data_IF_901109047513
#
_entry.id   IF_901109047513
#
_cell.length_a   1.000
_cell.length_b   1.000
_cell.length_c   1.000
_cell.angle_alpha   90.00
_cell.angle_beta   90.00
_cell.angle_gamma   90.00
#
_symmetry.space_group_name_H-M   'P 1'
#
loop_
_entity.id
_entity.type
_entity.pdbx_description
1 polymer ?
#
# COMPACT_ATOMS: atom_id res chain seq x y z
N UNK A 1 -63.88 -0.83 -25.03
CA UNK A 1 -62.97 -1.04 -23.95
C UNK A 1 -61.73 -1.63 -24.45
N UNK A 2 -60.69 -1.10 -24.18
CA UNK A 2 -59.35 -1.25 -24.60
C UNK A 2 -58.53 -2.03 -23.39
N UNK A 3 -58.25 -3.28 -23.25
CA UNK A 3 -57.25 -3.40 -21.97
C UNK A 3 -55.60 -2.38 -22.62
N UNK A 4 -55.23 -1.74 -21.92
CA UNK A 4 -53.67 -1.43 -21.78
C UNK A 4 -53.04 -2.36 -20.83
N UNK A 5 -52.31 -3.33 -21.46
CA UNK A 5 -51.26 -3.81 -20.52
C UNK A 5 -49.94 -3.40 -20.00
N UNK A 6 -49.98 -3.07 -19.14
CA UNK A 6 -48.58 -2.68 -18.61
C UNK A 6 -47.23 -3.68 -18.52
N UNK A 7 -46.56 -3.22 -19.04
CA UNK A 7 -45.36 -4.56 -19.01
C UNK A 7 -44.41 -3.83 -18.40
N UNK A 8 -44.17 -4.63 -16.84
CA UNK A 8 -43.61 -4.04 -15.86
C UNK A 8 -41.87 -4.33 -16.41
N UNK A 9 -41.29 -3.43 -17.01
CA UNK A 9 -39.40 -3.97 -17.32
C UNK A 9 -39.02 -4.32 -15.77
N UNK A 10 -38.76 -5.22 -15.58
CA UNK A 10 -37.69 -5.17 -14.23
C UNK A 10 -36.20 -5.34 -14.86
N UNK A 11 -35.78 -4.08 -14.79
CA UNK A 11 -34.00 -4.08 -14.75
C UNK A 11 -33.58 -4.31 -13.54
N UNK A 12 -33.58 -6.06 -14.27
CA UNK A 12 -31.82 -6.68 -12.76
C UNK A 12 -30.98 -5.76 -12.63
N UNK A 13 -30.99 -5.13 -11.95
CA UNK A 13 -30.03 -4.12 -11.73
C UNK A 13 -28.80 -4.99 -11.04
N UNK A 14 -27.84 -5.97 -11.88
CA UNK A 14 -26.95 -6.76 -10.97
C UNK A 14 -25.88 -5.64 -10.71
N UNK A 15 -25.46 -5.42 -9.51
CA UNK A 15 -24.57 -4.90 -8.90
C UNK A 15 -23.63 -5.41 -9.38
N UNK A 16 -22.80 -4.84 -10.61
CA UNK A 16 -21.14 -5.51 -10.91
C UNK A 16 -20.19 -5.30 -9.81
N UNK A 17 -19.83 -6.21 -9.38
CA UNK A 17 -18.74 -5.93 -8.44
C UNK A 17 -17.80 -5.00 -8.85
N UNK A 18 -17.72 -4.26 -8.19
CA UNK A 18 -16.46 -3.01 -8.68
C UNK A 18 -15.10 -3.18 -8.66
N UNK A 19 -14.85 -3.71 -10.02
CA UNK A 19 -13.16 -4.33 -9.43
C UNK A 19 -12.29 -3.67 -9.24
N UNK A 20 -11.72 -3.92 -7.97
CA UNK A 20 -11.17 -3.49 -6.84
C UNK A 20 -9.63 -3.81 -7.19
N UNK A 21 -9.05 -3.52 -9.11
CA UNK A 21 -7.62 -4.12 -9.75
C UNK A 21 -6.89 -3.57 -9.48
N UNK A 22 -6.51 -2.14 -8.67
CA UNK A 22 -5.44 -1.19 -8.38
C UNK A 22 -5.02 -1.04 -7.30
N UNK A 23 -4.34 -0.98 -6.57
CA UNK A 23 -3.92 -0.40 -5.10
C UNK A 23 -4.72 0.35 -4.41
N UNK A 24 -5.28 0.33 -3.16
CA UNK A 24 -6.32 1.43 -2.82
C UNK A 24 -7.27 1.04 -3.66
N UNK A 25 -7.85 0.47 -4.40
CA UNK A 25 -8.65 -0.12 -5.05
C UNK A 25 -8.92 0.87 -6.30
N UNK A 26 -8.78 1.80 -6.79
CA UNK A 26 -8.90 2.41 -8.08
C UNK A 26 -7.08 3.18 -8.15
N UNK A 27 -7.52 3.69 -9.11
CA UNK A 27 -6.42 4.87 -9.56
C UNK A 27 -6.43 6.52 -8.93
N UNK A 28 -7.03 6.69 -7.96
CA UNK A 28 -6.86 8.01 -7.32
C UNK A 28 -6.80 7.32 -5.99
N UNK A 29 -6.56 6.30 -5.46
CA UNK A 29 -6.25 5.01 -4.80
C UNK A 29 -7.11 6.01 -3.30
N UNK A 30 -8.33 5.97 -3.34
CA UNK A 30 -9.18 6.54 -2.51
C UNK A 30 -9.34 5.45 -0.83
N UNK A 31 -8.70 4.11 -1.22
CA UNK A 31 -8.55 3.35 0.07
C UNK A 31 -9.83 3.04 0.58
N UNK A 32 -10.85 2.88 0.02
CA UNK A 32 -12.46 3.11 -0.04
C UNK A 32 -13.31 1.65 -0.82
N UNK A 33 -13.74 0.58 -0.09
CA UNK A 33 -14.30 -0.56 -0.51
C UNK A 33 -15.64 -0.71 -0.39
N UNK A 34 -16.59 -0.59 -1.14
CA UNK A 34 -18.46 -0.29 -0.47
C UNK A 34 -18.85 -1.79 -0.95
N UNK A 35 -19.57 -2.18 0.11
CA UNK A 35 -20.24 -2.97 0.25
C UNK A 35 -20.20 -3.73 2.03
N UNK A 36 -20.79 -5.23 1.77
CA UNK A 36 -20.38 -6.00 2.97
C UNK A 36 -18.86 -6.48 3.23
N UNK A 37 -18.96 -6.44 4.95
CA UNK A 37 -17.08 -6.33 5.95
C UNK A 37 -17.88 -7.25 6.63
N UNK A 38 -16.77 -8.12 7.13
CA UNK A 38 -17.18 -8.67 8.41
C UNK A 38 -16.93 -7.74 9.50
N UNK A 39 -18.01 -7.48 10.29
CA UNK A 39 -17.62 -6.98 11.70
C UNK A 39 -17.99 -7.93 12.41
N UNK A 40 -17.83 -9.21 12.63
CA UNK A 40 -17.46 -10.16 13.51
C UNK A 40 -17.03 -10.99 12.90
N UNK A 41 -15.63 -11.67 13.40
CA UNK A 41 -14.97 -12.49 13.04
C UNK A 41 -14.97 -14.24 12.94
N UNK A 42 -15.59 -14.61 11.85
CA UNK A 42 -16.35 -16.14 11.98
C UNK A 42 -14.88 -16.91 11.94
N UNK A 43 -14.28 -17.26 10.61
CA UNK A 43 -13.22 -18.11 10.62
C UNK A 43 -12.49 -17.40 9.49
N UNK A 44 -10.97 -17.74 9.35
CA UNK A 44 -10.44 -18.01 8.29
C UNK A 44 -11.08 -19.18 7.10
N UNK A 45 -11.30 -18.23 5.89
CA UNK A 45 -12.25 -18.85 4.81
C UNK A 45 -11.23 -19.79 4.10
N UNK A 46 -9.92 -20.01 4.18
CA UNK A 46 -8.73 -19.99 3.61
C UNK A 46 -7.34 -19.01 3.34
N UNK A 47 -6.24 -19.95 3.58
CA UNK A 47 -4.76 -19.31 3.74
C UNK A 47 -4.11 -19.88 2.54
N UNK A 48 -3.20 -19.28 1.50
CA UNK A 48 -2.62 -19.83 0.93
C UNK A 48 -0.89 -19.72 0.91
N UNK A 49 -0.44 -20.73 0.76
CA UNK A 49 1.48 -20.72 1.44
C UNK A 49 1.63 -19.92 0.06
N UNK A 50 2.89 -19.25 0.27
CA UNK A 50 3.99 -18.36 -0.83
C UNK A 50 5.14 -18.83 -0.49
N UNK A 51 6.11 -18.97 -1.64
CA UNK A 51 7.52 -19.66 -0.99
C UNK A 51 8.19 -18.31 0.11
N UNK A 52 7.96 -17.15 0.35
CA UNK A 52 8.45 -16.09 1.58
C UNK A 52 7.16 -14.94 1.39
N UNK A 53 7.54 -13.49 2.16
CA UNK A 53 6.87 -12.94 2.60
C UNK A 53 5.90 -12.20 1.59
N UNK A 54 4.86 -12.15 1.91
CA UNK A 54 3.76 -11.23 0.86
C UNK A 54 3.55 -10.00 1.44
N UNK A 55 4.46 -8.84 1.07
CA UNK A 55 4.21 -7.65 1.83
C UNK A 55 3.34 -6.64 1.06
N UNK A 56 3.17 -7.07 -1.02
CA UNK A 56 2.21 -6.37 -1.83
C UNK A 56 1.09 -6.46 -0.83
N UNK A 57 0.31 -5.61 -1.40
CA UNK A 57 -1.11 -6.05 -1.00
C UNK A 57 -1.97 -6.73 -2.73
N UNK A 58 -2.91 -7.76 -2.40
CA UNK A 58 -3.70 -8.45 -3.43
C UNK A 58 -4.75 -7.47 -4.03
N UNK A 59 -4.81 -8.16 -5.27
CA UNK A 59 -5.89 -7.17 -5.77
C UNK A 59 -6.99 -7.96 -6.22
N UNK A 60 -7.93 -7.66 -7.11
CA UNK A 60 -8.88 -9.12 -7.28
C UNK A 60 -9.91 -8.18 -8.66
N UNK A 61 -10.16 -9.61 -9.58
CA UNK A 61 -11.01 -9.29 -10.88
C UNK A 61 -11.49 -10.56 -11.38
N UNK A 62 -12.73 -10.46 -11.45
CA UNK A 62 -13.55 -11.62 -12.05
C UNK A 62 -13.40 -13.07 -11.04
N UNK A 63 -12.82 -12.66 -9.52
CA UNK A 63 -13.11 -13.77 -8.67
C UNK A 63 -11.27 -14.00 -8.77
N UNK A 64 -10.78 -13.47 -8.90
CA UNK A 64 -9.45 -13.67 -8.82
C UNK A 64 -9.00 -13.18 -8.22
N UNK A 65 -7.88 -13.27 -6.84
CA UNK A 65 -7.31 -12.64 -6.18
C UNK A 65 -5.30 -12.80 -7.67
N UNK A 66 -4.95 -11.72 -7.52
CA UNK A 66 -3.67 -11.07 -7.41
C UNK A 66 -2.73 -10.60 -6.96
N UNK A 67 -1.52 -11.28 -6.41
CA UNK A 67 -0.48 -10.84 -5.89
C UNK A 67 1.13 -11.34 -6.20
N UNK A 68 1.96 -10.55 -5.60
CA UNK A 68 3.54 -10.53 -5.55
C UNK A 68 4.05 -11.61 -3.92
N UNK A 69 5.07 -11.73 -4.32
CA UNK A 69 5.65 -12.57 -3.18
C UNK A 69 7.21 -12.16 -3.32
N UNK A 70 8.07 -12.31 -2.13
CA UNK A 70 9.11 -12.23 -2.20
C UNK A 70 9.67 -13.24 -2.58
N UNK A 71 9.23 -14.48 -2.73
CA UNK A 71 10.10 -15.38 -3.34
C UNK A 71 10.05 -15.22 -4.98
N UNK A 72 9.78 -14.02 -5.52
CA UNK A 72 10.10 -13.62 -7.00
C UNK A 72 8.71 -14.35 -7.51
N UNK A 73 7.89 -14.57 -7.29
CA UNK A 73 6.57 -14.90 -8.07
C UNK A 73 5.50 -14.32 -7.74
N UNK A 74 5.00 -13.96 -8.97
CA UNK A 74 3.94 -13.67 -9.16
C UNK A 74 2.22 -14.65 -9.34
N UNK A 75 1.33 -15.03 -8.28
CA UNK A 75 0.29 -15.35 -8.01
C UNK A 75 -0.72 -15.26 -8.82
N UNK A 76 -1.91 -16.14 -9.10
CA UNK A 76 -3.29 -16.17 -9.35
C UNK A 76 -3.88 -17.45 -8.20
N UNK A 77 -5.04 -16.63 -7.38
CA UNK A 77 -5.62 -17.99 -6.83
C UNK A 77 -7.16 -17.33 -6.69
N UNK A 78 -7.63 -18.45 -6.79
CA UNK A 78 -9.36 -18.44 -6.65
C UNK A 78 -9.56 -17.75 -5.57
N UNK A 79 -10.62 -17.38 -5.88
CA UNK A 79 -11.12 -16.19 -4.31
C UNK A 79 -12.19 -16.90 -3.59
N UNK A 80 -12.94 -18.04 -3.73
CA UNK A 80 -13.58 -18.73 -3.05
C UNK A 80 -12.71 -19.81 -2.47
N UNK A 81 -11.62 -20.27 -2.83
CA UNK A 81 -11.64 -21.81 -1.78
C UNK A 81 -9.85 -21.88 -1.60
N UNK A 82 -9.40 -20.25 -2.37
CA UNK A 82 -7.56 -20.59 -2.10
C UNK A 82 -6.54 -20.84 -2.82
N UNK A 83 -7.43 -21.81 -4.31
CA UNK A 83 -6.93 -22.70 -5.15
C UNK A 83 -5.56 -21.88 -6.01
N UNK A 84 -4.37 -22.10 -6.08
CA UNK A 84 -3.33 -21.51 -7.37
C UNK A 84 -3.84 -21.93 -8.73
N UNK A 85 -4.29 -20.74 -9.53
CA UNK A 85 -4.52 -20.98 -11.18
C UNK A 85 -3.39 -21.05 -11.86
N UNK A 86 -2.89 -20.06 -11.29
CA UNK A 86 -1.03 -19.85 -12.34
C UNK A 86 -0.26 -19.49 -11.06
N UNK A 87 1.03 -19.68 -11.54
CA UNK A 87 2.05 -18.66 -10.99
C UNK A 87 3.40 -18.45 -12.16
N UNK A 88 3.80 -17.27 -12.21
CA UNK A 88 4.56 -16.91 -12.90
C UNK A 88 6.06 -15.98 -12.45
N UNK A 89 7.12 -16.89 -12.62
CA UNK A 89 8.33 -16.35 -12.22
C UNK A 89 9.28 -15.36 -12.23
N UNK A 90 10.06 -14.47 -11.60
CA UNK A 90 10.36 -13.08 -11.57
C UNK A 90 11.94 -13.59 -11.99
N UNK A 91 13.18 -12.68 -11.23
CA UNK A 91 14.29 -13.10 -11.07
C UNK A 91 14.42 -12.53 -9.87
N UNK A 92 13.70 -11.30 -8.81
CA UNK A 92 13.85 -10.84 -7.90
C UNK A 92 12.43 -10.49 -7.33
N UNK A 93 12.55 -10.71 -5.67
CA UNK A 93 11.32 -10.75 -5.16
C UNK A 93 10.37 -9.16 -5.60
N UNK A 94 9.00 -9.60 -5.59
CA UNK A 94 7.72 -8.63 -6.20
C UNK A 94 6.91 -8.12 -5.21
N UNK A 95 7.66 -7.19 -4.16
CA UNK A 95 6.68 -6.66 -2.97
C UNK A 95 5.72 -5.75 -3.46
N UNK A 96 5.08 -5.47 -4.65
CA UNK A 96 4.37 -4.66 -5.35
C UNK A 96 3.00 -5.07 -5.25
N UNK A 97 1.91 -4.13 -5.18
CA UNK A 97 0.24 -4.52 -5.88
C UNK A 97 0.54 -4.54 -6.76
N UNK A 98 -0.29 -6.15 -7.95
CA UNK A 98 -0.08 -5.74 -9.09
C UNK A 98 -1.69 -4.68 -9.49
N UNK A 99 -1.57 -4.42 -10.98
CA UNK A 99 -2.69 -3.55 -11.27
C UNK A 99 -3.40 -4.65 -12.53
N UNK A 100 -4.50 -4.42 -12.69
CA UNK A 100 -5.14 -5.36 -13.48
C UNK A 100 -6.33 -4.37 -14.27
N UNK A 101 -6.42 -4.44 -15.64
CA UNK A 101 -6.87 -3.57 -16.72
C UNK A 101 -7.20 -4.73 -17.96
N UNK A 102 -8.40 -4.47 -18.40
CA UNK A 102 -8.81 -5.79 -19.61
C UNK A 102 -7.88 -7.33 -19.32
N UNK A 103 -8.51 -8.06 -18.44
CA UNK A 103 -7.56 -8.85 -18.42
C UNK A 103 -5.93 -8.78 -18.28
N UNK A 104 -5.42 -8.21 -18.43
CA UNK A 104 -3.96 -7.88 -18.25
C UNK A 104 -3.42 -7.50 -16.65
N UNK A 105 -2.75 -8.21 -16.49
CA UNK A 105 -2.08 -8.07 -14.71
C UNK A 105 -0.37 -7.17 -15.05
N UNK A 106 -0.55 -5.84 -14.69
CA UNK A 106 0.77 -5.56 -14.67
C UNK A 106 1.41 -5.49 -12.92
N UNK A 107 2.88 -5.41 -13.61
CA UNK A 107 3.35 -5.42 -12.05
C UNK A 107 5.20 -5.19 -12.03
N UNK A 108 5.28 -4.65 -11.25
CA UNK A 108 7.29 -4.57 -10.74
C UNK A 108 7.67 -5.75 -9.95
N UNK A 109 8.73 -6.25 -10.22
CA UNK A 109 10.24 -7.18 -9.72
C UNK A 109 11.41 -5.98 -9.05
N UNK A 110 12.09 -6.12 -7.80
CA UNK A 110 13.31 -6.15 -7.78
C UNK A 110 14.51 -7.09 -8.76
N UNK A 111 13.83 -7.65 -9.96
CA UNK A 111 14.76 -7.60 -10.23
C UNK A 111 14.87 -6.69 -11.98
N UNK A 112 14.21 -5.37 -11.16
CA UNK A 112 14.71 -4.70 -12.44
C UNK A 112 13.58 -4.28 -13.79
N UNK A 113 12.73 -5.23 -13.31
CA UNK A 113 12.08 -5.30 -15.04
C UNK A 113 10.44 -4.86 -14.24
N UNK A 114 9.49 -4.63 -15.08
CA UNK A 114 7.94 -4.36 -14.76
C UNK A 114 7.56 -5.27 -16.04
N UNK A 115 6.71 -5.93 -15.69
CA UNK A 115 5.81 -7.14 -16.66
C UNK A 115 4.74 -6.98 -17.20
N UNK A 116 4.21 -7.04 -17.81
CA UNK A 116 2.34 -7.47 -18.21
C UNK A 116 2.28 -8.77 -18.66
N UNK A 117 1.04 -9.76 -17.68
CA UNK A 117 0.86 -10.82 -17.80
C UNK A 117 -0.65 -11.04 -18.50
N UNK A 118 -0.78 -12.50 -18.64
CA UNK A 118 -2.59 -12.55 -18.97
C UNK A 118 -2.68 -12.96 -18.01
N UNK A 119 -4.15 -12.90 -17.35
CA UNK A 119 -4.67 -12.42 -16.39
C UNK A 119 -5.27 -14.02 -16.19
N UNK A 120 -5.43 -14.93 -17.21
CA UNK A 120 -6.11 -16.02 -17.01
C UNK A 120 -4.86 -17.27 -16.89
N UNK A 121 -4.14 -17.02 -17.57
CA UNK A 121 -2.81 -18.35 -18.04
C UNK A 121 -1.57 -17.79 -16.94
N UNK A 122 -0.98 -16.34 -16.81
CA UNK A 122 0.18 -15.77 -16.16
C UNK A 122 1.46 -15.72 -17.12
N UNK A 123 0.82 -15.85 -18.77
CA UNK A 123 1.65 -15.87 -19.53
C UNK A 123 2.41 -14.62 -19.46
N UNK A 124 3.63 -14.19 -19.37
CA UNK A 124 4.19 -13.11 -19.77
C UNK A 124 4.13 -12.58 -21.36
N UNK A 125 3.30 -11.21 -21.75
CA UNK A 125 2.78 -10.63 -22.77
C UNK A 125 3.93 -9.87 -23.31
N UNK A 126 4.28 -8.94 -22.34
CA UNK A 126 5.62 -8.27 -22.65
C UNK A 126 6.32 -7.97 -21.03
N UNK A 127 7.60 -7.21 -21.42
CA UNK A 127 8.21 -6.82 -20.14
C UNK A 127 9.03 -5.63 -20.28
N UNK A 128 9.42 -4.50 -19.78
CA UNK A 128 9.95 -3.19 -19.79
C UNK A 128 11.34 -3.54 -18.69
N UNK A 129 12.36 -3.34 -19.30
CA UNK A 129 13.57 -2.81 -18.05
C UNK A 129 13.66 -1.45 -17.95
N UNK A 130 13.79 -1.32 -16.63
CA UNK A 130 13.79 0.03 -15.81
C UNK A 130 15.56 -0.17 -16.11
N UNK A 131 15.94 1.43 -14.86
CA UNK A 131 17.18 2.04 -15.11
C UNK A 131 18.25 0.83 -13.90
N UNK A 132 17.31 0.23 -13.44
CA UNK A 132 17.62 -0.70 -12.33
C UNK A 132 16.84 -0.59 -11.35
N UNK A 133 17.17 -1.42 -10.03
CA UNK A 133 15.96 -1.22 -8.92
C UNK A 133 16.86 -0.97 -7.89
N UNK A 134 16.75 -0.47 -6.32
CA UNK A 134 17.25 -0.35 -5.45
C UNK A 134 16.52 0.62 -4.22
N UNK A 135 17.20 0.18 -3.12
CA UNK A 135 16.06 0.86 -1.79
C UNK A 135 17.20 2.38 -1.75
N UNK A 136 15.71 3.15 -1.32
CA UNK A 136 16.56 3.95 -0.31
C UNK A 136 18.04 4.22 0.34
N UNK A 137 18.62 4.61 0.68
CA UNK A 137 20.32 4.05 0.97
C UNK A 137 20.14 6.10 1.54
N UNK A 138 20.78 6.46 2.58
CA UNK A 138 21.68 7.37 3.07
C UNK A 138 22.95 7.03 4.36
N UNK A 139 23.90 8.38 4.38
CA UNK A 139 24.37 8.26 5.67
C UNK A 139 24.11 8.36 6.75
N UNK A 140 24.32 7.29 7.73
CA UNK A 140 24.31 7.52 8.97
C UNK A 140 22.61 7.16 9.28
N UNK A 141 21.84 6.31 8.14
CA UNK A 141 20.24 7.02 8.09
C UNK A 141 20.04 6.01 9.76
N UNK A 142 18.60 6.74 10.17
CA UNK A 142 18.25 6.31 11.52
C UNK A 142 19.27 6.40 12.44
N UNK A 143 20.07 7.33 12.28
CA UNK A 143 21.22 8.11 13.48
C UNK A 143 22.22 6.11 13.50
N UNK A 144 22.31 5.27 12.75
CA UNK A 144 22.92 4.42 12.88
C UNK A 144 24.35 5.10 12.16
N UNK A 145 25.49 4.17 12.98
CA UNK A 145 26.58 4.12 13.36
C UNK A 145 27.72 3.75 12.25
N UNK A 146 28.55 4.12 11.96
CA UNK A 146 29.30 5.33 11.48
C UNK A 146 28.24 6.07 10.91
N UNK A 147 28.23 7.48 11.13
CA UNK A 147 27.66 8.51 10.68
C UNK A 147 27.59 8.67 9.05
N UNK A 148 29.17 8.29 8.89
CA UNK A 148 30.05 8.11 7.40
C UNK A 148 29.63 7.14 6.31
N UNK A 149 28.93 5.90 6.84
CA UNK A 149 28.59 4.93 6.47
C UNK A 149 27.38 5.00 5.89
N UNK A 150 27.26 4.49 4.59
CA UNK A 150 25.69 4.18 4.08
C UNK A 150 25.40 3.26 4.17
N UNK A 151 23.95 3.22 4.64
CA UNK A 151 23.22 2.05 4.98
C UNK A 151 21.38 2.12 4.08
N UNK A 152 21.22 1.07 3.39
CA UNK A 152 19.78 0.61 2.94
C UNK A 152 18.40 1.39 3.74
N UNK A 153 17.68 1.78 3.66
CA UNK A 153 16.27 1.57 4.19
C UNK A 153 15.87 0.34 4.57
N UNK A 154 15.92 -0.40 5.87
CA UNK A 154 14.95 -1.49 6.43
C UNK A 154 13.58 -1.41 5.71
N UNK A 155 13.26 -0.40 5.77
CA UNK A 155 11.74 0.11 5.82
C UNK A 155 10.87 0.22 4.60
N UNK A 156 12.48 0.74 3.70
CA UNK A 156 11.60 0.65 2.57
C UNK A 156 11.45 -0.54 1.77
N UNK A 157 10.29 -1.64 1.84
CA UNK A 157 10.05 -2.69 1.47
C UNK A 157 8.97 -2.75 0.87
N UNK A 158 8.52 -1.74 0.30
CA UNK A 158 7.93 -1.73 -0.86
C UNK A 158 8.40 -1.17 -2.42
N UNK A 159 8.07 -1.92 -3.48
CA UNK A 159 7.91 -1.48 -4.87
C UNK A 159 6.71 -0.81 -5.07
N UNK A 160 6.90 0.30 -6.57
CA UNK A 160 5.94 1.21 -6.52
C UNK A 160 4.61 0.41 -7.50
N UNK A 161 3.29 0.53 -6.91
CA UNK A 161 2.10 -0.02 -7.02
C UNK A 161 2.11 0.24 -8.93
N UNK A 162 1.79 -0.04 -9.76
CA UNK A 162 0.89 0.39 -10.78
C UNK A 162 0.18 0.65 -10.86
N UNK A 163 -0.70 1.79 -11.78
CA UNK A 163 -2.12 2.45 -12.03
C UNK A 163 -1.78 2.63 -13.16
N UNK A 164 -3.49 2.21 -13.99
CA UNK A 164 -3.29 2.14 -15.43
C UNK A 164 -4.98 2.57 -15.52
N UNK A 165 -4.48 3.57 -16.57
CA UNK A 165 -5.58 4.69 -17.00
C UNK A 165 -5.63 4.90 -18.23
N UNK A 166 -6.31 4.94 -19.32
CA UNK A 166 -6.51 5.30 -20.50
C UNK A 166 -5.30 4.73 -21.53
N UNK A 167 -5.28 3.14 -21.47
CA UNK A 167 -4.07 2.65 -22.35
C UNK A 167 -3.10 2.74 -21.41
N UNK A 168 -2.84 3.55 -21.04
CA UNK A 168 -1.20 3.83 -20.28
C UNK A 168 -1.05 3.13 -18.29
N UNK A 169 0.35 2.88 -18.38
CA UNK A 169 0.16 1.96 -17.15
C UNK A 169 1.62 3.58 -16.31
N UNK A 170 1.62 3.50 -15.61
CA UNK A 170 2.28 4.41 -14.88
C UNK A 170 2.93 3.99 -13.28
N UNK A 171 4.24 3.88 -13.42
CA UNK A 171 5.08 3.76 -11.79
C UNK A 171 6.18 3.86 -11.53
N UNK A 172 6.71 4.42 -10.31
CA UNK A 172 8.00 5.11 -10.01
C UNK A 172 9.06 3.31 -9.82
N UNK A 173 10.46 3.60 -9.86
CA UNK A 173 11.36 2.83 -9.58
C UNK A 173 12.24 3.21 -8.85
N UNK A 174 12.89 2.71 -8.31
CA UNK A 174 14.26 2.48 -7.41
C UNK A 174 15.36 3.21 -8.06
N UNK A 175 15.41 3.24 -9.60
CA UNK A 175 16.27 3.96 -10.46
C UNK A 175 15.93 5.72 -9.90
N UNK A 176 14.51 5.82 -9.61
CA UNK A 176 14.34 7.51 -9.05
C UNK A 176 13.34 7.91 -10.65
N UNK A 177 13.19 7.21 -11.31
CA UNK A 177 12.07 8.02 -12.82
C UNK A 177 10.46 7.05 -12.01
N UNK A 178 9.57 8.33 -12.61
CA UNK A 178 8.51 7.90 -12.69
C UNK A 178 8.55 7.27 -14.16
N UNK A 179 7.65 6.33 -14.63
CA UNK A 179 7.61 5.88 -16.08
C UNK A 179 6.48 5.99 -16.21
N UNK A 180 5.68 6.17 -17.69
CA UNK A 180 4.82 5.61 -18.39
C UNK A 180 5.00 5.21 -19.83
N UNK A 181 4.36 4.14 -19.48
CA UNK A 181 4.44 2.54 -20.46
C UNK A 181 3.18 2.65 -21.51
N UNK A 182 2.84 2.47 -23.11
CA UNK A 182 1.96 1.65 -23.41
C UNK A 182 1.20 0.28 -22.71
N UNK A 183 -0.15 0.45 -22.24
CA UNK A 183 0.01 -0.56 -21.76
C UNK A 183 -0.33 -1.96 -22.45
N UNK A 184 -0.86 -2.25 -23.88
CA UNK A 184 -0.74 -3.04 -24.56
C UNK A 184 0.75 -3.52 -25.18
N UNK A 185 1.46 -2.79 -25.20
CA UNK A 185 2.91 -3.17 -26.20
C UNK A 185 4.05 -2.93 -25.19
N UNK A 186 3.75 -2.31 -24.09
CA UNK A 186 4.94 -2.01 -23.17
C UNK A 186 6.43 -0.65 -23.44
N UNK A 187 5.69 -0.27 -24.73
CA UNK A 187 6.63 0.82 -25.37
C UNK A 187 6.53 1.90 -24.60
N UNK A 188 7.82 2.18 -23.74
CA UNK A 188 7.76 3.52 -23.28
C UNK A 188 7.10 4.70 -24.00
N UNK A 189 6.31 5.75 -23.42
CA UNK A 189 5.62 6.60 -23.58
C UNK A 189 6.72 8.30 -23.02
N UNK A 190 6.71 8.24 -22.08
CA UNK A 190 7.64 9.00 -21.34
C UNK A 190 8.46 8.72 -20.34
N UNK A 191 9.23 9.21 -19.68
CA UNK A 191 9.53 9.08 -18.16
C UNK A 191 9.51 10.10 -17.49
N UNK A 192 9.65 10.46 -16.16
CA UNK A 192 10.17 11.50 -15.85
C UNK A 192 11.28 11.31 -14.49
N UNK A 193 12.31 12.24 -14.58
CA UNK A 193 13.27 11.81 -13.47
C UNK A 193 13.30 12.92 -12.32
N UNK A 194 13.38 11.83 -11.36
CA UNK A 194 13.39 13.21 -9.56
C UNK A 194 14.63 12.90 -9.54
N UNK A 195 14.88 13.40 -7.68
CA UNK A 195 16.37 13.01 -7.38
C UNK A 195 16.78 12.21 -6.42
N UNK A 196 15.62 11.32 -6.35
CA UNK A 196 15.94 9.85 -5.30
C UNK A 196 14.56 8.64 -5.56
N UNK A 197 15.02 7.78 -5.43
CA UNK A 197 13.82 6.27 -5.17
C UNK A 197 12.11 7.16 -5.43
N UNK A 198 11.93 6.43 -6.10
CA UNK A 198 10.11 6.58 -6.31
C UNK A 198 9.52 5.52 -5.82
N UNK A 199 9.02 5.14 -4.69
CA UNK A 199 8.52 3.62 -4.43
C UNK A 199 6.88 3.82 -3.91
N UNK A 200 6.62 5.05 -3.72
CA UNK A 200 5.56 5.40 -3.82
C UNK A 200 4.64 5.24 -5.00
N UNK A 201 3.14 4.48 -4.71
CA UNK A 201 2.63 4.48 -6.51
C UNK A 201 2.12 6.17 -6.36
N UNK A 202 1.78 5.74 -7.77
CA UNK A 202 1.10 7.06 -8.19
C UNK A 202 -0.39 6.91 -8.34
N UNK A 203 -1.10 7.87 -8.24
CA UNK A 203 -2.60 8.52 -8.06
C UNK A 203 -2.91 9.15 -9.57
N UNK A 204 -3.48 8.37 -10.38
CA UNK A 204 -3.59 9.29 -11.75
C UNK A 204 -5.29 9.85 -11.80
N UNK A 205 -5.60 11.09 -11.44
CA UNK A 205 -6.56 11.91 -11.67
C UNK A 205 -6.79 13.26 -12.59
N UNK A 206 -7.84 13.30 -13.57
CA UNK A 206 -8.12 14.06 -14.15
C UNK A 206 -6.85 14.31 -14.84
N UNK A 207 -6.11 13.48 -16.00
CA UNK A 207 -4.90 13.71 -16.49
C UNK A 207 -3.69 14.05 -16.15
N UNK A 208 -3.22 13.89 -14.41
CA UNK A 208 -2.82 14.22 -13.63
C UNK A 208 -2.09 12.90 -12.91
N UNK A 209 -0.74 12.90 -12.95
CA UNK A 209 -0.02 11.65 -11.84
C UNK A 209 0.92 12.70 -10.57
N UNK A 210 0.52 12.01 -9.73
CA UNK A 210 0.57 12.39 -7.87
C UNK A 210 1.25 11.26 -7.16
N UNK A 211 2.28 12.20 -7.06
CA UNK A 211 3.03 10.77 -6.46
C UNK A 211 4.59 11.36 -5.57
N UNK A 212 5.15 10.62 -4.40
CA UNK A 212 5.64 11.44 -3.80
C UNK A 212 7.20 10.34 -4.32
N UNK A 213 8.10 11.21 -4.04
CA UNK A 213 10.20 10.78 -3.94
C UNK A 213 10.26 10.45 -3.05
N UNK A 214 11.43 9.90 -2.62
CA UNK A 214 12.72 10.11 -1.68
C UNK A 214 13.81 11.38 -1.53
N UNK A 215 13.85 12.11 -2.40
CA UNK A 215 13.96 13.34 -2.64
C UNK A 215 13.66 14.79 -1.42
N UNK A 216 12.56 14.17 -0.99
CA UNK A 216 11.54 15.21 -0.08
C UNK A 216 10.63 16.11 -0.96
N UNK A 217 10.08 15.62 -2.53
CA UNK A 217 9.65 16.08 -3.20
C UNK A 217 8.13 15.27 -3.52
N UNK A 218 7.10 15.95 -3.15
CA UNK A 218 6.04 15.91 -3.90
C UNK A 218 5.69 15.96 -5.37
N UNK A 219 5.28 15.28 -6.48
CA UNK A 219 4.98 16.01 -8.06
C UNK A 219 3.76 15.93 -8.75
N UNK A 220 3.32 16.77 -9.23
CA UNK A 220 2.82 16.37 -10.11
C UNK A 220 2.95 16.72 -11.47
N UNK A 221 2.51 15.69 -12.45
CA UNK A 221 3.27 15.46 -13.39
C UNK A 221 2.17 15.44 -15.08
N UNK A 222 2.00 16.33 -15.56
CA UNK A 222 1.12 15.88 -16.79
C UNK A 222 0.83 14.21 -17.20
N UNK A 223 0.32 13.32 -17.67
CA UNK A 223 -0.06 12.06 -18.04
C UNK A 223 0.15 12.15 -19.61
N UNK A 224 -0.41 13.12 -20.52
CA UNK A 224 0.22 13.19 -21.77
C UNK A 224 1.35 12.90 -22.16
N UNK A 225 2.55 13.79 -21.32
CA UNK A 225 3.40 14.43 -22.32
C UNK A 225 4.75 14.43 -21.32
N UNK A 226 4.52 14.05 -20.10
CA UNK A 226 5.24 13.46 -18.37
C UNK A 226 6.05 15.10 -18.17
N UNK A 227 5.47 16.06 -18.43
CA UNK A 227 6.44 17.45 -18.00
C UNK A 227 5.47 17.18 -16.28
N UNK A 228 6.62 18.17 -15.24
CA UNK A 228 6.37 18.96 -14.36
C UNK A 228 5.03 20.03 -14.12
N UNK A 229 3.91 19.63 -13.62
CA UNK A 229 2.97 21.07 -13.63
C UNK A 229 3.26 21.52 -12.44
N UNK A 230 3.96 20.95 -11.33
CA UNK A 230 4.00 21.58 -9.84
C UNK A 230 4.87 20.23 -8.63
N UNK A 231 5.73 20.65 -7.82
CA UNK A 231 6.26 20.37 -7.25
C UNK A 231 5.71 21.01 -5.59
N UNK A 232 5.94 19.93 -4.37
CA UNK A 232 6.23 20.49 -3.28
C UNK A 232 7.31 19.97 -2.28
N UNK A 233 7.79 20.87 -1.76
CA UNK A 233 8.91 20.19 -0.90
C UNK A 233 8.54 19.88 0.76
N UNK A 234 8.89 18.94 1.16
CA UNK A 234 8.52 18.18 2.53
C UNK A 234 9.53 18.94 3.23
N UNK A 235 9.11 18.07 4.47
CA UNK A 235 10.02 19.16 5.55
C UNK A 235 11.39 17.90 5.85
N UNK A 236 11.97 17.94 7.38
CA UNK A 236 12.68 16.66 7.47
C UNK A 236 12.59 15.90 8.64
N UNK A 237 12.94 14.80 8.57
CA UNK A 237 12.85 14.33 10.15
C UNK A 237 12.90 14.83 11.39
N UNK A 238 12.11 15.05 12.48
CA UNK A 238 12.40 16.01 13.61
C UNK A 238 13.63 15.31 14.56
N UNK A 239 13.85 14.34 14.17
CA UNK A 239 15.35 13.51 15.09
C UNK A 239 16.13 13.68 14.66
N UNK A 240 16.19 13.06 13.31
CA UNK A 240 17.32 12.53 12.79
C UNK A 240 18.03 13.37 11.79
N UNK A 241 17.41 14.05 11.32
CA UNK A 241 17.46 15.21 10.03
C UNK A 241 17.90 14.21 8.09
N UNK A 242 17.74 13.15 8.31
CA UNK A 242 18.09 12.00 7.34
C UNK A 242 17.18 11.33 6.67
N UNK A 243 15.97 11.69 7.04
CA UNK A 243 14.73 10.31 6.96
C UNK A 243 13.88 11.01 6.11
N UNK A 244 14.03 11.89 5.25
CA UNK A 244 13.40 12.45 4.38
C UNK A 244 12.42 12.01 2.92
N UNK A 245 11.41 12.20 2.75
CA UNK A 245 10.85 11.23 1.69
C UNK A 245 9.41 11.31 1.88
N UNK A 246 8.91 10.81 0.56
CA UNK A 246 7.67 10.77 0.64
C UNK A 246 7.49 8.58 0.37
N UNK A 247 7.03 8.13 1.05
CA UNK A 247 6.76 6.65 1.41
C UNK A 247 5.54 6.44 0.80
N UNK A 248 4.71 7.18 1.65
CA UNK A 248 3.15 7.22 1.74
C UNK A 248 2.43 7.42 -0.02
N UNK A 249 1.86 6.57 -0.28
CA UNK A 249 0.97 6.74 -1.55
C UNK A 249 -0.17 7.55 -1.43
N UNK A 250 -0.27 8.75 -2.18
CA UNK A 250 -1.35 9.85 -2.45
C UNK A 250 -2.59 8.93 -2.73
N UNK A 251 -3.68 9.57 -1.71
CA UNK A 251 -5.25 9.79 -2.34
C UNK A 251 -5.53 11.04 -2.71
N UNK A 252 -6.21 10.86 -3.95
CA UNK A 252 -6.64 12.43 -4.51
C UNK A 252 -8.52 11.86 -4.40
N UNK A 253 -9.25 13.40 -3.79
CA UNK A 253 -10.17 13.17 -3.45
C UNK A 253 -10.65 14.75 -3.72
N UNK A 254 -12.07 14.90 -4.41
CA UNK A 254 -12.59 16.33 -4.74
C UNK A 254 -11.28 17.75 -4.73
N UNK A 255 -10.26 17.40 -5.32
CA UNK A 255 -9.34 18.07 -5.91
C UNK A 255 -8.21 18.20 -4.94
N UNK A 256 -8.27 17.49 -3.45
CA UNK A 256 -6.90 17.61 -2.54
C UNK A 256 -6.26 16.44 -2.93
N UNK A 257 -4.81 16.51 -2.69
CA UNK A 257 -3.88 15.32 -2.74
C UNK A 257 -3.77 15.11 -0.83
N UNK A 258 -4.20 14.01 -0.47
CA UNK A 258 -3.86 13.71 0.73
C UNK A 258 -2.53 12.97 1.18
N UNK A 259 -1.14 13.29 1.25
CA UNK A 259 -0.20 12.06 1.59
C UNK A 259 0.59 12.40 2.99
N UNK A 260 1.25 11.27 3.22
CA UNK A 260 1.85 11.22 4.35
C UNK A 260 3.26 11.94 3.88
N UNK A 261 4.46 11.62 4.96
CA UNK A 261 5.72 11.99 4.91
C UNK A 261 6.32 11.47 6.00
N UNK A 262 7.71 11.13 5.58
CA UNK A 262 8.84 11.03 7.28
C UNK A 262 8.82 12.06 8.13
N UNK A 263 8.61 13.34 7.83
CA UNK A 263 8.78 14.48 8.56
C UNK A 263 7.81 14.40 9.54
N UNK A 264 6.94 13.52 9.84
CA UNK A 264 6.00 13.29 10.57
C UNK A 264 4.25 13.95 10.28
N UNK A 265 4.65 14.50 9.02
CA UNK A 265 3.20 15.30 8.80
C UNK A 265 2.28 14.34 7.66
N UNK A 266 1.00 14.59 7.69
CA UNK A 266 0.08 14.64 6.51
C UNK A 266 -0.47 15.67 6.11
N UNK A 267 -0.15 15.81 4.63
CA UNK A 267 -0.34 16.97 3.98
C UNK A 267 -1.84 16.59 3.45
N UNK A 268 -2.36 17.95 3.41
CA UNK A 268 -3.03 18.16 2.33
C UNK A 268 -2.98 19.53 1.31
N UNK A 269 -2.56 19.31 0.00
CA UNK A 269 -2.37 19.84 -0.96
C UNK A 269 -3.17 19.96 -1.90
N UNK A 270 -3.43 21.29 -2.72
CA UNK A 270 -4.51 21.53 -3.83
C UNK A 270 -3.65 21.00 -4.80
N UNK A 271 -4.82 20.37 -5.52
CA UNK A 271 -4.52 19.19 -6.79
C UNK A 271 -4.01 20.25 -8.19
N UNK A 272 -4.70 21.21 -8.34
CA UNK A 272 -4.40 21.47 -9.25
C UNK A 272 -3.41 22.73 -9.43
N UNK A 273 -2.38 23.39 -7.79
CA UNK A 273 -1.49 23.94 -7.82
C UNK A 273 -0.61 24.04 -6.69
N UNK A 274 -0.72 22.46 -6.22
CA UNK A 274 0.19 22.22 -5.42
C UNK A 274 0.15 22.84 -3.86
N UNK A 275 -0.50 23.85 -3.72
CA UNK A 275 -0.20 24.83 -2.63
C UNK A 275 -1.08 23.64 -1.15
N UNK A 276 -0.06 23.91 -0.15
CA UNK A 276 -0.65 23.22 1.23
C UNK A 276 -2.12 24.03 1.48
N UNK A 277 -3.45 23.44 1.58
CA UNK A 277 -4.45 23.59 2.32
C UNK A 277 -4.06 23.68 3.95
N UNK A 278 -3.64 22.62 4.26
CA UNK A 278 -3.47 22.44 5.87
C UNK A 278 -2.32 21.05 5.79
N UNK A 279 -1.93 20.53 6.98
CA UNK A 279 -1.05 19.56 7.19
C UNK A 279 -1.14 19.14 8.95
N UNK A 280 -1.11 17.75 8.77
CA UNK A 280 -0.96 17.42 10.49
C UNK A 280 -0.07 16.82 11.25
N UNK A 281 0.42 17.61 11.80
CA UNK A 281 1.30 17.11 12.50
C UNK A 281 1.78 15.97 13.66
N UNK A 282 2.30 14.99 13.49
CA UNK A 282 2.11 13.51 14.27
C UNK A 282 3.55 13.56 15.41
N UNK A 283 3.60 14.73 15.50
CA UNK A 283 5.09 14.97 16.06
C UNK A 283 6.26 14.93 16.05
N UNK A 284 6.53 13.16 16.34
CA UNK A 284 7.87 12.42 16.16
C UNK A 284 7.79 11.38 15.34
N UNK A 285 6.44 10.76 14.86
CA UNK A 285 6.36 9.46 14.17
C UNK A 285 5.77 9.44 12.53
N UNK A 286 6.77 9.28 11.71
CA UNK A 286 6.17 8.90 10.48
C UNK A 286 4.78 9.02 9.84
N UNK A 287 4.43 9.65 9.01
CA UNK A 287 2.88 9.03 8.90
C UNK A 287 3.33 8.38 6.99
N UNK A 288 3.54 6.83 6.65
CA UNK A 288 3.92 6.24 5.79
C UNK A 288 2.92 5.23 5.08
N UNK A 289 1.79 5.22 6.18
CA UNK A 289 0.28 4.79 5.60
C UNK A 289 -0.10 5.26 4.17
N UNK A 290 -0.60 4.87 3.61
CA UNK A 290 -1.16 5.90 2.45
C UNK A 290 -2.87 5.93 3.15
N UNK A 291 -3.12 7.27 2.83
CA UNK A 291 -4.32 7.21 3.34
C UNK A 291 -5.55 7.36 3.22
N UNK A 292 -7.06 6.65 3.59
CA UNK A 292 -8.55 6.73 2.81
C UNK A 292 -9.26 8.14 2.87
N UNK A 293 -9.97 8.15 2.46
CA UNK A 293 -10.68 9.34 2.48
C UNK A 293 -12.23 9.01 1.98
N UNK A 294 -13.11 9.52 2.24
CA UNK A 294 -14.70 9.45 2.66
C UNK A 294 -15.08 10.13 3.50
N UNK A 295 -16.23 10.41 2.85
CA UNK A 295 -17.56 11.32 3.73
C UNK A 295 -16.71 12.17 4.47
N UNK A 296 -15.60 12.99 3.88
CA UNK A 296 -14.82 14.38 4.80
C UNK A 296 -14.04 13.91 5.42
N UNK A 297 -13.55 12.80 5.72
CA UNK A 297 -12.68 12.32 6.68
C UNK A 297 -11.45 11.48 5.67
N UNK A 298 -10.03 11.59 6.65
CA UNK A 298 -9.07 11.25 6.25
C UNK A 298 -8.67 9.98 7.25
N UNK A 299 -8.65 8.84 7.17
CA UNK A 299 -8.24 7.69 7.66
C UNK A 299 -6.59 7.19 7.48
N UNK A 300 -5.47 7.36 8.71
CA UNK A 300 -4.49 7.05 8.56
C UNK A 300 -3.97 6.24 9.44
N UNK A 301 -2.50 6.23 9.75
CA UNK A 301 -1.93 5.31 10.77
C UNK A 301 -0.44 5.81 10.70
N UNK A 302 0.59 5.05 11.71
CA UNK A 302 1.60 5.88 11.66
C UNK A 302 2.89 4.95 12.11
N UNK A 303 4.09 4.91 12.03
CA UNK A 303 5.01 4.12 12.38
C UNK A 303 5.12 3.70 13.79
N UNK A 304 5.92 3.78 14.27
CA UNK A 304 6.41 4.07 15.79
C UNK A 304 5.46 4.44 17.01
N UNK A 305 4.78 5.63 16.64
CA UNK A 305 4.41 5.73 17.48
C UNK A 305 2.83 5.14 17.44
N UNK A 306 2.80 4.32 16.81
CA UNK A 306 1.62 3.05 16.78
C UNK A 306 0.05 4.06 16.93
N UNK A 307 0.14 5.10 16.13
CA UNK A 307 -1.50 5.86 16.45
C UNK A 307 -2.01 5.36 15.14
N UNK A 308 -3.46 5.18 14.86
CA UNK A 308 -4.17 5.48 13.97
C UNK A 308 -4.76 6.26 14.24
N UNK A 309 -5.57 6.66 13.16
CA UNK A 309 -6.18 8.85 13.52
C UNK A 309 -7.15 8.60 12.27
N UNK A 310 -7.73 9.57 12.73
CA UNK A 310 -9.20 9.79 11.61
C UNK A 310 -9.10 11.75 12.00
N UNK A 311 -9.23 12.27 11.04
CA UNK A 311 -9.22 13.80 10.92
C UNK A 311 -10.33 14.06 9.65
N UNK A 312 -10.29 15.76 9.85
CA UNK A 312 -11.57 16.43 9.09
C UNK A 312 -10.57 16.10 7.79
N UNK A 313 -11.50 16.36 6.84
CA UNK A 313 -10.10 16.41 5.26
C UNK A 313 -10.31 18.04 4.88
N UNK A 314 -11.21 18.98 5.07
CA UNK A 314 -11.08 19.85 4.42
C UNK A 314 -10.72 20.74 5.85
N UNK A 315 -9.65 20.52 7.06
CA UNK A 315 -9.11 21.19 7.96
C UNK A 315 -8.01 20.60 8.68
N UNK A 316 -7.79 19.26 8.59
CA UNK A 316 -6.98 18.64 9.35
C UNK A 316 -6.84 18.32 10.56
N UNK A 317 -8.28 18.83 11.15
CA UNK A 317 -9.05 18.81 12.70
C UNK A 317 -9.38 17.20 13.18
N UNK A 318 -8.06 16.95 13.94
CA UNK A 318 -8.78 15.29 15.27
C UNK A 318 -10.51 15.67 15.36
N UNK A 319 -10.22 13.89 14.96
CA UNK A 319 -11.68 13.32 14.93
C UNK A 319 -11.65 12.43 15.69
N UNK A 320 -10.65 11.51 15.66
CA UNK A 320 -10.27 10.19 16.54
C UNK A 320 -8.64 9.65 16.64
N UNK A 321 -8.42 9.26 17.41
CA UNK A 321 -6.74 8.70 17.74
C UNK A 321 -6.97 7.65 18.74
N UNK A 322 -6.42 6.79 18.22
CA UNK A 322 -6.03 5.47 18.77
C UNK A 322 -5.39 5.08 18.88
N UNK A 323 -4.41 4.28 19.98
CA UNK A 323 -3.26 3.59 20.25
C UNK A 323 -3.32 2.02 19.98
N UNK A 324 -2.36 1.86 19.33
CA UNK A 324 -2.39 0.20 18.97
C UNK A 324 -0.79 -0.30 19.91
N UNK A 325 -0.74 -1.68 19.66
CA UNK A 325 0.29 -2.67 20.45
C UNK A 325 1.38 -2.34 19.81
N UNK A 326 1.53 -2.23 18.34
CA UNK A 326 2.81 -1.93 17.47
C UNK A 326 2.65 -1.30 16.12
N UNK A 327 4.02 -0.97 15.52
CA UNK A 327 3.66 -0.01 14.23
C UNK A 327 2.90 -0.42 12.91
N UNK A 328 2.49 1.17 12.89
CA UNK A 328 1.43 0.47 11.36
C UNK A 328 1.69 0.69 10.29
N UNK A 329 2.08 0.40 9.47
CA UNK A 329 2.63 0.04 8.21
C UNK A 329 1.20 -0.23 6.95
N UNK A 330 0.51 -1.25 7.47
CA UNK A 330 -0.37 -1.05 6.43
C UNK A 330 -1.82 -0.11 6.56
N UNK A 331 -1.75 0.35 5.10
CA UNK A 331 -2.64 1.46 5.10
C UNK A 331 -4.21 1.16 5.09
N UNK A 332 -4.60 1.81 5.97
CA UNK A 332 -6.44 1.31 6.28
C UNK A 332 -7.29 1.16 5.16
N UNK A 333 -7.97 -0.04 5.44
CA UNK A 333 -8.96 0.02 4.18
C UNK A 333 -10.72 -0.09 5.11
N UNK A 334 -11.09 1.11 4.02
CA UNK A 334 -12.96 1.77 4.96
C UNK A 334 -13.80 1.42 4.26
N UNK A 335 -14.76 0.22 5.15
CA UNK A 335 -15.87 0.25 4.37
C UNK A 335 -16.93 1.34 4.67
N UNK A 336 -18.16 0.98 4.68
CA UNK A 336 -19.29 1.68 4.94
C UNK A 336 -19.28 1.35 6.74
N UNK A 337 -18.78 0.69 7.14
CA UNK A 337 -19.42 0.31 8.79
C UNK A 337 -17.82 -0.19 9.48
N UNK A 338 -16.90 -0.16 9.26
CA UNK A 338 -15.38 -1.27 9.41
C UNK A 338 -14.40 -0.51 8.55
N UNK A 339 -13.02 -0.38 9.65
CA UNK A 339 -11.79 -0.25 9.21
C UNK A 339 -11.15 -1.08 9.22
N UNK A 340 -10.56 -1.65 8.34
CA UNK A 340 -9.43 -2.77 8.38
C UNK A 340 -7.82 -2.33 8.65
N UNK A 341 -7.00 -2.80 9.31
CA UNK A 341 -5.17 -2.61 9.50
C UNK A 341 -4.81 -3.67 9.81
N UNK A 342 -3.68 -4.12 9.10
CA UNK A 342 -2.59 -4.71 9.43
C UNK A 342 -1.59 -3.88 10.36
N UNK A 343 -0.93 -4.77 11.62
CA UNK A 343 -0.32 -4.20 12.45
C UNK A 343 1.33 -5.16 12.35
N UNK A 344 2.23 -4.55 12.49
CA UNK A 344 3.93 -5.26 12.28
C UNK A 344 4.05 -6.01 13.52
N UNK A 345 3.11 -6.11 14.59
CA UNK A 345 3.01 -7.54 15.43
C UNK A 345 2.46 -8.44 14.81
N UNK A 346 1.98 -8.61 13.69
CA UNK A 346 1.29 -9.61 13.38
C UNK A 346 0.03 -9.86 13.23
N UNK A 347 -0.31 -8.97 13.76
CA UNK A 347 -1.67 -8.78 14.42
C UNK A 347 -3.00 -7.78 13.37
N UNK A 348 -4.14 -8.41 12.80
CA UNK A 348 -5.00 -8.07 11.65
C UNK A 348 -6.02 -7.45 12.21
N UNK A 349 -6.55 -6.15 12.55
CA UNK A 349 -7.81 -5.59 13.21
C UNK A 349 -8.80 -4.83 12.50
N UNK A 350 -10.13 -5.37 12.91
CA UNK A 350 -11.49 -4.59 12.31
C UNK A 350 -11.60 -3.86 13.45
N UNK A 351 -11.60 -2.47 13.20
CA UNK A 351 -12.29 -1.44 13.81
C UNK A 351 -13.18 -0.93 13.52
N UNK A 352 -14.57 -0.92 14.27
CA UNK A 352 -15.58 -0.04 14.06
C UNK A 352 -15.29 1.87 13.62
N UNK A 353 -15.68 2.02 12.83
CA UNK A 353 -15.42 3.23 11.48
C UNK A 353 -15.75 4.34 12.17
N UNK A 354 -16.80 4.21 13.39
CA UNK A 354 -17.55 6.01 13.91
C UNK A 354 -16.64 5.81 15.29
N UNK A 355 -16.35 5.21 15.95
CA UNK A 355 -15.96 5.06 17.09
C UNK A 355 -14.18 4.77 17.02
N UNK A 356 -13.43 3.96 16.50
CA UNK A 356 -12.25 3.56 16.44
C UNK A 356 -12.07 2.36 17.15
N UNK A 357 -13.30 1.53 18.01
CA UNK A 357 -12.94 0.63 19.07
C UNK A 357 -12.99 -0.61 17.83
N UNK A 358 -12.04 -1.29 18.65
CA UNK A 358 -11.29 -3.05 18.02
C UNK A 358 -12.77 -3.99 18.16
N UNK A 359 -13.11 -4.08 17.18
CA UNK A 359 -14.38 -5.00 16.81
C UNK A 359 -13.87 -6.61 16.81
N UNK A 360 -13.12 -7.18 16.29
CA UNK A 360 -12.31 -8.10 16.09
C UNK A 360 -10.57 -7.99 15.97
N UNK A 361 -9.77 -9.25 16.59
CA UNK A 361 -8.70 -9.28 15.81
C UNK A 361 -8.20 -10.72 15.92
N UNK A 362 -7.31 -10.95 14.53
CA UNK A 362 -6.96 -12.35 14.00
C UNK A 362 -5.19 -11.98 14.21
N UNK A 363 -4.74 -12.90 14.76
CA UNK A 363 -3.19 -13.19 14.25
C UNK A 363 -2.71 -14.23 13.87
N UNK A 364 -1.86 -13.83 13.24
CA UNK A 364 -0.58 -14.66 11.88
C UNK A 364 -0.23 -15.71 13.08
N UNK A 365 0.28 -16.91 12.20
CA UNK A 365 0.81 -18.20 12.62
C UNK A 365 1.51 -17.93 13.22
N UNK A 366 2.96 -17.27 12.42
CA UNK A 366 4.21 -16.62 13.22
C UNK A 366 3.98 -16.06 14.35
N UNK A 367 3.22 -14.99 14.46
CA UNK A 367 2.86 -13.82 15.43
C UNK A 367 2.36 -15.04 16.95
N UNK A 368 1.40 -16.05 16.53
CA UNK A 368 0.89 -16.72 17.97
C UNK A 368 2.55 -17.36 18.36
N UNK A 369 3.31 -17.82 17.57
CA UNK A 369 4.38 -18.60 18.21
C UNK A 369 5.13 -17.66 18.74
N UNK A 370 5.57 -16.95 18.32
CA UNK A 370 6.16 -15.73 18.84
C UNK A 370 7.99 -16.01 19.20
N UNK A 371 8.42 -16.37 18.14
CA UNK A 371 9.74 -17.28 17.88
C UNK A 371 11.03 -16.25 18.57
N UNK A 372 11.60 -16.61 18.97
CA UNK A 372 12.85 -15.37 19.93
C UNK A 372 12.40 -14.30 20.92
N UNK A 373 10.82 -14.70 21.14
CA UNK A 373 10.06 -13.19 22.19
C UNK A 373 10.19 -11.90 21.63
N UNK A 374 10.14 -11.72 20.47
CA UNK A 374 9.93 -10.20 19.68
C UNK A 374 8.82 -9.85 20.17
N UNK A 375 8.06 -10.37 20.96
CA UNK A 375 6.97 -9.58 21.51
C UNK A 375 6.99 -9.56 23.16
N UNK A 376 6.42 -8.96 23.92
CA UNK A 376 5.70 -9.23 25.50
C UNK A 376 4.72 -9.97 25.58
N UNK A 377 4.58 -10.08 26.45
CA UNK A 377 2.98 -10.76 27.01
C UNK A 377 1.67 -9.90 26.41
N UNK A 378 1.60 -8.76 26.45
CA UNK A 378 1.11 -7.84 25.76
C UNK A 378 0.96 -7.58 24.00
N UNK A 379 1.85 -7.71 24.19
CA UNK A 379 1.83 -8.21 22.21
C UNK A 379 2.68 -6.49 21.56
N UNK A 380 3.62 -6.35 22.38
CA UNK A 380 4.35 -4.93 22.12
C UNK A 380 5.27 -5.68 21.68
N UNK A 381 6.60 -4.86 20.69
CA UNK A 381 7.84 -5.31 20.53
C UNK A 381 8.84 -5.31 22.21
N UNK A 382 9.51 -6.49 21.71
CA UNK A 382 10.34 -6.01 22.86
C UNK A 382 11.80 -5.25 22.87
N UNK A 383 11.49 -3.97 22.85
CA UNK A 383 12.61 -3.11 22.45
C UNK A 383 13.79 -2.90 23.41
N UNK A 384 13.98 -3.68 24.89
CA UNK A 384 15.50 -4.16 25.13
C UNK A 384 16.38 -5.68 23.47
N UNK A 385 15.23 -6.38 22.90
CA UNK A 385 15.88 -7.13 22.40
C UNK A 385 16.41 -6.78 21.45
N UNK A 386 15.65 -5.87 20.45
CA UNK A 386 15.35 -5.39 18.89
C UNK A 386 16.26 -4.59 18.98
N UNK A 387 16.46 -3.04 19.89
CA UNK A 387 17.01 -2.07 19.87
C UNK A 387 18.21 -2.27 20.83
N UNK A 388 18.48 -2.63 21.68
CA UNK A 388 19.62 -2.30 22.44
C UNK A 388 20.86 -3.20 22.35
N UNK A 389 20.73 -4.45 21.63
CA UNK A 389 22.11 -5.10 21.05
C UNK A 389 22.40 -5.11 19.83
N UNK A 390 20.80 -5.58 18.96
CA UNK A 390 21.36 -5.64 17.46
C UNK A 390 20.79 -4.71 16.37
N UNK A 391 20.76 -3.53 17.10
CA UNK A 391 20.45 -1.78 16.50
C UNK A 391 21.73 -1.13 16.15
N UNK A 392 22.65 -1.27 17.11
CA UNK A 392 24.40 -0.66 17.30
C UNK A 392 25.05 -2.13 16.73
N UNK A 393 24.24 -2.89 16.40
CA UNK A 393 25.70 -3.78 15.66
C UNK A 393 25.30 -4.23 14.26
N UNK A 394 24.02 -4.32 13.98
CA UNK A 394 23.58 -5.28 13.17
C UNK A 394 21.60 -4.46 13.07
N UNK A 395 21.75 -3.83 12.12
CA UNK A 395 20.50 -2.50 12.20
C UNK A 395 19.79 -3.43 11.26
N UNK A 396 20.11 -3.78 10.23
CA UNK A 396 18.93 -4.42 9.11
C UNK A 396 18.42 -6.11 9.89
N UNK A 397 19.04 -6.59 10.88
CA UNK A 397 18.77 -8.21 11.85
C UNK A 397 17.72 -7.68 12.65
N UNK A 398 17.69 -6.41 12.80
CA UNK A 398 16.97 -6.09 13.76
C UNK A 398 15.33 -5.86 12.97
N UNK A 399 15.58 -5.00 11.85
CA UNK A 399 14.23 -5.18 11.02
C UNK A 399 13.70 -6.23 10.81
N UNK A 400 14.99 -7.34 10.38
CA UNK A 400 14.41 -8.28 9.64
C UNK A 400 13.97 -9.26 10.90
N UNK A 401 14.11 -9.09 12.02
CA UNK A 401 13.81 -10.18 13.27
C UNK A 401 12.04 -9.75 13.59
N UNK A 402 12.25 -8.32 13.36
CA UNK A 402 10.41 -7.63 13.62
C UNK A 402 9.68 -7.94 12.62
N UNK A 403 9.81 -8.06 10.82
CA UNK A 403 9.78 -8.37 10.18
C UNK A 403 9.00 -10.06 9.81
N UNK A 404 10.46 -10.87 10.79
CA UNK A 404 9.78 -12.16 10.98
C UNK A 404 9.12 -12.95 11.61
N UNK A 405 8.11 -12.12 12.22
CA UNK A 405 7.19 -12.53 13.39
C UNK A 405 6.03 -12.73 12.48
N UNK A 406 5.63 -12.93 11.30
CA UNK A 406 4.29 -12.51 10.96
C UNK A 406 3.60 -11.00 10.63
N UNK A 407 4.65 -10.16 10.94
CA UNK A 407 4.05 -8.81 10.43
C UNK A 407 3.41 -8.37 9.06
N UNK A 408 2.08 -7.67 9.41
CA UNK A 408 1.48 -7.02 8.34
C UNK A 408 1.38 -6.20 7.47
N UNK A 409 2.47 -5.82 5.92
CA UNK A 409 2.83 -4.60 5.69
C UNK A 409 1.32 -4.51 4.48
N UNK A 410 0.76 -5.07 4.06
CA UNK A 410 -0.15 -5.24 2.89
C UNK A 410 -1.23 -5.20 3.50
N UNK A 411 -1.99 -3.89 2.69
CA UNK A 411 -3.41 -3.23 3.17
C UNK A 411 -3.95 -4.09 2.74
N UNK A 412 -4.97 -4.12 3.33
CA UNK A 412 -6.20 -5.37 2.89
C UNK A 412 -6.94 -4.53 2.06
N UNK A 413 -7.27 -5.65 1.09
CA UNK A 413 -8.14 -6.06 0.14
C UNK A 413 -9.57 -6.17 0.99
N UNK A 414 -10.81 -5.70 0.57
CA UNK A 414 -12.07 -5.54 1.10
C UNK A 414 -12.75 -6.33 -0.50
N UNK A 415 -13.45 -7.59 -0.44
CA UNK A 415 -14.53 -7.68 -1.48
C UNK A 415 -15.75 -8.80 -1.05
N UNK A 416 -16.49 -9.14 -1.31
CA UNK A 416 -18.08 -10.08 -1.32
C UNK A 416 -17.92 -10.54 0.44
N UNK A 417 -17.81 -9.22 1.27
CA UNK A 417 -17.80 -9.98 2.75
C UNK A 417 -16.47 -10.56 3.28
N UNK A 418 -15.38 -10.70 2.64
CA UNK A 418 -14.25 -11.62 2.94
C UNK A 418 -13.10 -10.11 2.77
N UNK A 419 -12.14 -10.25 3.94
CA UNK A 419 -11.20 -9.72 4.02
C UNK A 419 -9.93 -10.86 3.52
N UNK A 420 -9.13 -10.05 2.45
CA UNK A 420 -7.55 -10.24 1.96
C UNK A 420 -6.12 -9.94 2.01
N UNK A 421 -5.10 -10.24 3.05
CA UNK A 421 -4.21 -9.27 2.86
C UNK A 421 -3.01 -10.61 3.23
N UNK A 422 -1.69 -10.28 2.76
CA UNK A 422 -0.13 -11.31 3.07
C UNK A 422 0.40 -10.66 3.97
N UNK A 423 1.46 -11.21 4.22
CA UNK A 423 2.00 -11.50 5.85
C UNK A 423 3.56 -11.70 5.55
N UNK A 424 4.31 -11.30 6.23
CA UNK A 424 5.60 -11.91 6.07
C UNK A 424 6.08 -13.24 6.49
N UNK A 425 4.72 -13.98 7.19
CA UNK A 425 4.81 -15.47 7.54
C UNK A 425 4.86 -16.30 6.02
N UNK A 426 4.95 -15.42 4.94
CA UNK A 426 4.42 -16.19 4.06
C UNK A 426 2.80 -16.62 3.27
N UNK A 427 2.13 -16.19 4.12
CA UNK A 427 0.71 -16.96 3.53
C UNK A 427 -0.05 -14.90 3.53
N UNK A 428 -0.79 -15.60 1.93
CA UNK A 428 -1.99 -14.76 1.64
C UNK A 428 -3.10 -15.08 2.55
N UNK A 429 -4.00 -14.43 3.01
CA UNK A 429 -4.83 -14.53 4.06
C UNK A 429 -6.10 -14.12 3.73
N UNK A 430 -7.16 -14.97 3.40
CA UNK A 430 -8.85 -14.91 3.26
C UNK A 430 -9.53 -14.75 4.84
N UNK A 431 -10.11 -14.11 5.56
CA UNK A 431 -11.11 -14.18 7.00
C UNK A 431 -12.39 -13.52 6.58
N UNK A 432 -13.56 -14.42 6.95
CA UNK A 432 -14.99 -13.82 7.16
C UNK A 432 -15.50 -14.16 8.04
#
# INVERSE_FOLDING_TARGET
MKKLAFLFLFVCLTSAAQAQSMFRGNAAHTGVYPGAAPREFHRVKWKFPSGARVVGSPVMEDNIIYFGSDDGNIYAVDADNGRQIWKTATRGPVPCTPAIDHGMVYVGSYDGKFYALDGQSGAVKWKFATEGERRFEAKGLHGWQPKTQTYADAFDVFLSSPAVVDGAVYFGSGDGNLYSLDANSGELRWKFKTGDVVHASPAIVNGVAFFGSWDSYFYAVDVTNGKEKWRYHAGEDPLVHNQVGFQSSPAVVDGVVYTGCRDAQLYALDAATGKEKWKFDNALSWVITSPAVVDGKVYFATSDSSLYHVVEAGSGKPILKKEDKAYLFSSPAVTNDVVFIGVLNGTFEARDRNSGDLLWEFQTEKSKQNANWVLTAERRFNVPLLFFDAWREAPLVSADRQFDIGAIFSSPLVANGVVYFGSTDGFLYALE
#
